data_IF_462754034582
#
_entry.id   IF_462754034582
#
_cell.length_a   1.000
_cell.length_b   1.000
_cell.length_c   1.000
_cell.angle_alpha   90.00
_cell.angle_beta   90.00
_cell.angle_gamma   90.00
#
_symmetry.space_group_name_H-M   'P 1'
#
loop_
_entity.id
_entity.type
_entity.pdbx_description
1 polymer ?
#
# COMPACT_ATOMS: atom_id res chain seq x y z
N UNK A 1 -0.72 -6.63 -18.35
CA UNK A 1 -0.61 -7.13 -16.81
C UNK A 1 -0.80 -8.86 -16.96
N UNK A 2 -0.38 -9.50 -16.09
CA UNK A 2 -0.68 -11.95 -16.13
C UNK A 2 -2.25 -11.18 -15.24
N UNK A 3 -2.87 -12.59 -15.47
CA UNK A 3 -3.87 -12.76 -14.40
C UNK A 3 -3.54 -13.35 -13.40
N UNK A 4 -3.81 -12.72 -12.44
CA UNK A 4 -3.65 -13.09 -10.90
C UNK A 4 -4.14 -14.45 -10.31
N UNK A 5 -3.00 -15.24 -9.98
CA UNK A 5 -3.36 -16.55 -9.56
C UNK A 5 -4.05 -17.03 -8.20
N UNK A 6 -4.86 -17.85 -7.82
CA UNK A 6 -5.58 -18.57 -6.63
C UNK A 6 -4.25 -18.12 -6.39
N UNK A 7 -4.02 -17.93 -5.06
CA UNK A 7 -2.96 -18.45 -3.59
C UNK A 7 -1.78 -16.96 -3.34
N UNK A 8 -1.92 -16.30 -4.83
CA UNK A 8 -0.93 -14.87 -5.01
C UNK A 8 -2.00 -14.54 -3.67
N UNK A 9 0.37 -13.50 -3.65
CA UNK A 9 0.15 -12.62 -2.63
C UNK A 9 0.06 -10.99 -3.21
N UNK A 10 -0.64 -10.42 -3.08
CA UNK A 10 -1.20 -8.82 -3.56
C UNK A 10 -1.48 -7.81 -2.71
N UNK A 11 -1.10 -6.80 -3.04
CA UNK A 11 -2.20 -5.24 -2.78
C UNK A 11 -3.20 -4.71 -3.10
N UNK A 12 -4.44 -4.32 -2.55
CA UNK A 12 -5.77 -3.90 -2.57
C UNK A 12 -5.36 -2.66 -2.91
N UNK A 13 -5.57 -1.94 -3.94
CA UNK A 13 -5.47 -0.40 -3.36
C UNK A 13 -7.23 0.18 -3.35
N UNK A 14 -7.28 0.50 -1.96
CA UNK A 14 -8.82 0.97 -2.23
C UNK A 14 -9.15 2.25 -2.74
N UNK A 15 -10.62 2.18 -3.01
CA UNK A 15 -11.08 3.05 -3.64
C UNK A 15 -12.13 3.86 -3.11
N UNK A 16 -12.03 3.30 -1.62
CA UNK A 16 -13.04 3.39 -1.08
C UNK A 16 -12.94 4.91 0.03
N UNK A 17 -13.65 5.91 0.00
CA UNK A 17 -13.74 7.13 0.46
C UNK A 17 -13.11 6.88 2.46
N UNK A 18 -11.89 7.19 2.64
CA UNK A 18 -11.19 7.49 3.65
C UNK A 18 -10.13 6.24 3.50
N UNK A 19 -10.31 5.44 2.78
CA UNK A 19 -9.33 4.40 2.73
C UNK A 19 -8.55 4.77 1.59
N UNK A 20 -8.85 5.75 0.74
CA UNK A 20 -7.91 6.79 -0.43
C UNK A 20 -6.31 6.89 -0.58
N UNK A 21 -5.47 6.05 -0.90
CA UNK A 21 -4.29 6.23 -0.53
C UNK A 21 -3.57 4.84 -0.18
N UNK A 22 -4.81 3.74 -0.01
CA UNK A 22 -4.09 2.87 1.03
C UNK A 22 -3.88 1.64 0.52
N UNK A 23 -2.49 0.65 0.78
CA UNK A 23 -2.50 -0.48 -0.17
C UNK A 23 -2.73 -1.56 1.47
N UNK A 24 -3.65 -2.46 0.73
CA UNK A 24 -4.02 -3.90 1.88
C UNK A 24 -3.52 -4.79 1.20
N UNK A 25 -2.66 -5.17 2.57
CA UNK A 25 -2.00 -6.94 1.72
C UNK A 25 -3.05 -7.98 1.91
N UNK A 26 -3.10 -8.60 0.49
CA UNK A 26 -4.40 -9.67 0.54
C UNK A 26 -3.97 -10.69 -0.27
N UNK A 27 -4.38 -11.93 0.04
CA UNK A 27 -4.67 -12.96 -0.89
C UNK A 27 -6.12 -13.76 -1.77
N UNK A 28 -5.19 -14.15 -3.25
CA UNK A 28 -6.57 -13.77 -4.40
C UNK A 28 -7.07 -15.22 -3.69
N UNK A 29 -8.06 -15.65 -3.71
CA UNK A 29 -9.01 -16.80 -3.65
C UNK A 29 -9.63 -17.39 -4.90
N UNK A 30 -9.87 -16.94 -5.91
CA UNK A 30 -10.51 -17.32 -7.27
C UNK A 30 -10.88 -15.93 -7.81
N UNK A 31 -10.37 -15.99 -9.38
CA UNK A 31 -11.38 -14.84 -9.98
C UNK A 31 -12.30 -15.64 -10.63
N UNK A 32 -13.48 -14.39 -10.53
CA UNK A 32 -15.02 -14.61 -11.13
C UNK A 32 -15.33 -15.21 -12.05
N UNK A 33 -15.83 -15.66 -12.58
CA UNK A 33 -15.98 -16.71 -14.17
C UNK A 33 -16.54 -15.56 -15.65
N UNK A 34 -17.18 -13.99 -15.18
CA UNK A 34 -17.69 -13.08 -15.61
C UNK A 34 -16.95 -11.59 -15.20
N UNK A 35 -16.14 -11.27 -16.51
CA UNK A 35 -15.29 -10.11 -16.08
C UNK A 35 -14.01 -10.31 -15.41
N UNK A 36 -13.62 -8.93 -14.80
CA UNK A 36 -12.12 -8.93 -14.08
C UNK A 36 -12.58 -8.46 -13.21
N UNK A 37 -13.40 -9.41 -12.07
CA UNK A 37 -13.34 -9.51 -10.87
C UNK A 37 -12.52 -11.01 -9.64
N UNK A 38 -12.09 -10.30 -8.54
CA UNK A 38 -11.24 -11.18 -8.05
C UNK A 38 -11.90 -11.59 -6.65
N UNK A 39 -12.25 -12.39 -6.08
CA UNK A 39 -12.56 -12.98 -4.78
C UNK A 39 -11.21 -12.97 -3.71
N UNK A 40 -10.75 -11.78 -2.82
CA UNK A 40 -9.68 -11.23 -2.23
C UNK A 40 -9.86 -11.89 -0.76
N UNK A 41 -8.96 -12.31 0.01
CA UNK A 41 -8.61 -12.15 1.49
C UNK A 41 -7.82 -11.59 2.19
N UNK A 42 -8.28 -10.39 3.01
CA UNK A 42 -7.18 -9.41 3.34
C UNK A 42 -6.62 -10.06 4.76
N UNK A 43 -4.93 -9.55 4.93
CA UNK A 43 -4.32 -10.17 5.61
C UNK A 43 -4.69 -10.10 7.17
N UNK A 44 -4.92 -7.97 7.00
CA UNK A 44 -4.57 -7.92 8.40
C UNK A 44 -6.35 -7.30 8.96
N UNK A 45 -7.11 -7.54 8.06
CA UNK A 45 -8.93 -6.92 8.19
C UNK A 45 -9.92 -7.96 8.38
N UNK A 46 -10.61 -7.90 9.52
CA UNK A 46 -11.79 -9.04 9.95
C UNK A 46 -13.22 -8.35 9.73
N UNK A 47 -14.00 -9.04 9.70
CA UNK A 47 -15.56 -8.66 10.09
C UNK A 47 -15.62 -8.44 11.86
N UNK A 48 -16.55 -7.26 11.44
CA UNK A 48 -17.09 -6.63 12.44
C UNK A 48 -18.07 -7.62 13.45
N UNK A 49 -17.70 -7.89 14.92
CA UNK A 49 -18.60 -8.65 15.67
C UNK A 49 -18.36 -9.34 17.02
N UNK A 50 -18.84 -10.13 17.64
CA UNK A 50 -17.95 -11.04 18.79
C UNK A 50 -16.86 -12.18 18.55
N UNK A 51 -17.04 -12.52 17.21
CA UNK A 51 -16.46 -13.51 16.49
C UNK A 51 -15.80 -12.74 15.06
N UNK A 52 -14.74 -12.35 15.25
CA UNK A 52 -14.42 -11.42 14.14
C UNK A 52 -13.88 -12.78 12.97
N UNK A 53 -14.18 -12.99 11.78
CA UNK A 53 -13.58 -13.51 11.16
C UNK A 53 -12.45 -13.00 10.05
N UNK A 54 -11.73 -13.40 9.36
CA UNK A 54 -10.86 -12.73 7.83
C UNK A 54 -12.31 -12.10 6.88
N UNK A 55 -11.73 -10.95 6.79
CA UNK A 55 -12.26 -10.20 5.61
C UNK A 55 -11.83 -10.91 4.33
N UNK A 56 -13.26 -11.11 3.46
CA UNK A 56 -13.20 -11.52 1.95
C UNK A 56 -14.15 -10.55 1.20
N UNK A 57 -13.62 -9.86 0.09
CA UNK A 57 -14.58 -9.08 -0.87
C UNK A 57 -13.80 -9.67 -2.27
N UNK A 58 -15.03 -8.94 -2.92
CA UNK A 58 -15.12 -9.09 -4.40
C UNK A 58 -14.54 -7.66 -4.56
N UNK A 59 -13.31 -7.81 -5.73
CA UNK A 59 -12.60 -6.52 -5.67
C UNK A 59 -12.39 -6.74 -7.24
N UNK A 60 -12.31 -4.84 -8.37
CA UNK A 60 -11.85 -5.45 -9.60
C UNK A 60 -10.26 -5.48 -9.94
N UNK A 61 -10.21 -5.76 -11.16
CA UNK A 61 -8.61 -6.52 -11.42
C UNK A 61 -7.78 -4.89 -11.12
N UNK A 62 -8.44 -4.12 -11.76
CA UNK A 62 -7.49 -2.56 -11.33
C UNK A 62 -7.48 -1.72 -10.13
N UNK A 63 -7.98 -2.54 -9.20
CA UNK A 63 -8.12 -2.08 -7.61
C UNK A 63 -6.78 -3.48 -7.13
N UNK A 64 -5.66 -4.18 -7.92
CA UNK A 64 -5.12 -4.90 -7.56
C UNK A 64 -4.08 -4.79 -7.96
N UNK A 65 -2.91 -4.69 -7.25
CA UNK A 65 -1.56 -4.64 -7.92
C UNK A 65 -0.65 -5.67 -7.35
N UNK A 66 0.45 -6.58 -7.80
CA UNK A 66 1.60 -7.27 -7.17
C UNK A 66 1.81 -6.67 -5.60
N UNK A 67 2.75 -7.08 -4.87
CA UNK A 67 3.29 -6.79 -3.97
C UNK A 67 4.62 -6.24 -4.28
N UNK A 68 5.04 -5.07 -4.08
CA UNK A 68 6.26 -4.58 -4.66
C UNK A 68 7.16 -5.07 -3.50
N UNK A 69 8.26 -5.11 -4.80
CA UNK A 69 9.39 -5.61 -4.40
C UNK A 69 10.65 -5.54 -3.11
N UNK A 70 10.70 -6.81 -2.31
CA UNK A 70 11.27 -6.20 -1.23
C UNK A 70 12.71 -5.56 -1.60
N UNK A 71 12.68 -3.84 -0.68
CA UNK A 71 14.01 -3.58 -1.14
C UNK A 71 15.19 -4.27 0.26
N UNK A 72 16.55 -4.56 -0.46
CA UNK A 72 17.65 -5.17 0.14
C UNK A 72 18.81 -3.88 1.06
N UNK A 73 18.32 -2.97 0.53
CA UNK A 73 18.99 -1.71 1.10
C UNK A 73 18.79 -1.51 2.36
N UNK A 74 19.60 -0.91 2.99
CA UNK A 74 19.59 -0.52 4.50
C UNK A 74 18.72 0.75 4.26
N UNK A 75 17.34 0.97 4.66
CA UNK A 75 16.01 1.74 4.45
C UNK A 75 16.47 3.31 5.69
N UNK A 76 17.38 4.05 4.48
CA UNK A 76 17.08 5.77 5.29
C UNK A 76 16.14 6.51 4.68
N UNK A 77 15.55 7.21 4.86
CA UNK A 77 15.11 8.14 4.45
C UNK A 77 15.42 9.47 4.74
N UNK A 78 14.86 10.37 3.76
CA UNK A 78 15.38 11.94 3.88
C UNK A 78 13.87 12.66 3.89
N UNK A 79 14.43 13.65 3.93
CA UNK A 79 12.70 15.01 3.72
C UNK A 79 12.76 14.81 2.35
N UNK A 80 11.23 14.84 2.70
CA UNK A 80 10.15 15.12 1.36
C UNK A 80 10.17 13.91 0.42
N UNK A 81 11.03 12.62 1.11
CA UNK A 81 11.03 11.16 0.41
C UNK A 81 9.39 11.09 0.58
N UNK A 82 8.92 10.05 -0.53
CA UNK A 82 7.61 9.38 -0.61
C UNK A 82 7.60 7.95 0.00
N UNK A 83 6.53 7.72 0.73
CA UNK A 83 6.84 6.58 1.63
C UNK A 83 5.25 6.21 1.68
N UNK A 84 5.73 4.69 2.27
CA UNK A 84 4.22 4.09 2.43
C UNK A 84 4.39 3.89 4.20
N UNK A 85 3.64 4.35 5.18
CA UNK A 85 3.37 4.15 6.27
C UNK A 85 2.32 2.56 6.96
N UNK A 86 3.07 2.19 7.77
CA UNK A 86 1.96 1.38 7.94
C UNK A 86 1.40 1.52 9.24
N UNK A 87 0.13 1.56 9.18
CA UNK A 87 -0.91 2.31 10.38
C UNK A 87 -2.21 1.06 9.67
N UNK A 88 -3.19 0.99 10.93
CA UNK A 88 -4.26 0.28 10.58
C UNK A 88 -4.77 -0.17 9.80
N UNK A 89 -3.79 -1.72 9.81
CA UNK A 89 -3.86 -2.73 8.89
C UNK A 89 -3.53 -2.79 7.21
N UNK A 90 -3.04 -1.17 6.98
CA UNK A 90 -2.80 -0.93 5.80
C UNK A 90 -0.99 0.17 5.58
N UNK A 91 -0.95 0.08 4.17
CA UNK A 91 0.31 0.86 3.88
C UNK A 91 -0.34 2.16 3.29
N UNK A 92 -0.33 3.38 3.95
CA UNK A 92 -0.11 4.57 3.62
C UNK A 92 0.32 5.47 2.62
N UNK A 93 0.03 6.18 1.70
CA UNK A 93 1.19 7.09 1.16
C UNK A 93 1.21 8.26 1.94
N UNK A 94 2.35 8.81 2.33
CA UNK A 94 2.65 9.84 3.14
C UNK A 94 4.54 10.34 2.68
N UNK A 95 4.52 11.69 2.99
CA UNK A 95 5.92 11.97 3.04
C UNK A 95 6.89 12.74 4.43
N UNK A 96 8.14 12.15 4.26
CA UNK A 96 8.70 12.61 5.34
C UNK A 96 9.13 14.26 5.54
N UNK A 97 8.79 14.28 6.73
CA UNK A 97 8.73 16.11 7.24
C UNK A 97 10.11 15.90 8.34
N UNK A 98 10.24 15.00 8.50
CA UNK A 98 10.99 15.13 9.46
C UNK A 98 11.83 14.09 10.31
N UNK A 99 12.55 14.28 11.74
CA UNK A 99 12.77 13.04 12.02
C UNK A 99 12.78 13.66 13.58
N UNK A 100 12.56 12.22 14.62
CA UNK A 100 12.46 13.33 16.19
C UNK A 100 12.96 11.92 16.64
N UNK A 101 14.44 11.92 16.95
CA UNK A 101 15.03 11.05 17.66
C UNK A 101 15.30 9.64 16.83
N UNK A 102 14.47 8.23 17.56
CA UNK A 102 14.46 7.60 16.20
C UNK A 102 13.00 6.87 15.25
N UNK A 103 12.55 7.67 15.56
CA UNK A 103 10.86 8.08 14.40
C UNK A 103 11.39 9.04 13.63
N UNK A 104 10.44 9.03 12.64
CA UNK A 104 10.58 9.85 11.09
C UNK A 104 9.01 10.77 11.42
N UNK A 105 8.69 11.64 10.90
CA UNK A 105 7.62 12.54 10.62
C UNK A 105 7.16 12.32 9.44
N UNK A 106 6.08 11.89 9.34
CA UNK A 106 5.41 11.58 7.77
C UNK A 106 3.76 12.29 7.89
N UNK A 107 3.76 12.91 6.58
CA UNK A 107 2.50 13.84 6.76
C UNK A 107 1.71 13.00 5.24
N UNK A 108 0.58 12.86 5.59
CA UNK A 108 -0.81 12.01 4.48
C UNK A 108 -1.49 13.69 4.35
N UNK A 109 -1.32 13.46 3.22
CA UNK A 109 -2.02 14.47 2.23
C UNK A 109 -3.46 14.68 2.17
N UNK A 110 -3.95 13.46 2.35
CA UNK A 110 -5.58 13.02 2.13
C UNK A 110 -6.13 13.37 3.27
N UNK A 111 -5.51 13.07 4.40
CA UNK A 111 -6.48 13.47 6.26
C UNK A 111 -5.40 14.97 6.48
N UNK A 112 -4.49 15.52 5.84
CA UNK A 112 -3.32 16.43 6.03
C UNK A 112 -3.30 16.26 7.73
N UNK A 113 -2.80 15.18 7.58
CA UNK A 113 -2.24 14.88 9.48
C UNK A 113 -0.33 14.56 9.31
N UNK A 114 0.16 14.71 10.66
CA UNK A 114 1.36 14.32 10.57
C UNK A 114 1.92 13.41 11.80
N UNK A 115 2.13 12.17 11.44
CA UNK A 115 2.36 11.07 12.30
C UNK A 115 3.54 11.37 12.60
N UNK A 116 4.40 10.34 13.88
CA UNK A 116 5.56 9.60 13.70
C UNK A 116 5.73 8.36 13.78
N UNK A 117 6.50 7.65 12.87
CA UNK A 117 6.87 6.12 12.72
C UNK A 117 8.18 6.15 12.94
N UNK A 118 8.32 4.38 13.62
CA UNK A 118 9.64 3.89 13.52
C UNK A 118 10.01 3.60 12.33
N UNK A 119 11.47 2.90 11.95
CA UNK A 119 11.77 2.88 10.54
C UNK A 119 10.78 1.22 10.12
N UNK A 120 10.93 0.21 11.01
CA UNK A 120 9.95 -0.81 10.69
C UNK A 120 8.65 -0.78 10.25
N UNK A 121 8.26 0.42 10.64
CA UNK A 121 6.95 0.74 9.90
C UNK A 121 6.44 1.33 8.58
N UNK A 122 7.75 1.48 8.10
CA UNK A 122 8.19 2.47 6.85
C UNK A 122 9.04 1.89 5.86
N UNK A 123 8.27 1.70 4.34
CA UNK A 123 8.46 1.38 3.27
C UNK A 123 9.05 2.45 2.05
N UNK A 124 10.04 2.51 1.36
CA UNK A 124 9.92 3.26 0.36
C UNK A 124 8.87 3.07 -0.56
N UNK A 125 7.68 4.25 -0.90
CA UNK A 125 6.96 4.52 -1.36
C UNK A 125 7.34 3.50 -3.42
N UNK A 126 6.84 2.88 -4.05
CA UNK A 126 6.74 2.32 -5.47
C UNK A 126 5.38 2.66 -6.02
N UNK A 127 5.20 2.95 -6.94
CA UNK A 127 4.54 3.35 -8.05
C UNK A 127 4.55 2.44 -9.02
N UNK A 128 3.21 1.97 -9.38
CA UNK A 128 3.38 0.61 -10.82
C UNK A 128 2.99 1.43 -12.00
N UNK A 129 3.76 1.33 -12.76
CA UNK A 129 3.56 2.22 -14.06
C UNK A 129 3.78 1.18 -15.44
N UNK A 130 2.82 1.08 -16.07
CA UNK A 130 2.99 -0.20 -17.17
C UNK A 130 3.49 -1.50 -16.60
N UNK A 131 3.18 -1.66 -15.36
CA UNK A 131 3.73 -3.07 -15.24
C UNK A 131 4.95 -3.19 -14.27
N UNK A 132 5.49 -2.59 -14.20
CA UNK A 132 7.19 -2.29 -13.75
C UNK A 132 6.60 -1.14 -12.54
N UNK A 133 7.61 -1.72 -11.64
CA UNK A 133 7.84 -0.84 -10.47
C UNK A 133 9.03 0.15 -10.73
N UNK A 134 8.37 1.46 -10.03
CA UNK A 134 9.08 2.80 -10.60
C UNK A 134 9.38 3.35 -8.78
N UNK A 135 10.44 3.54 -8.63
CA UNK A 135 10.81 4.90 -7.13
C UNK A 135 10.35 6.22 -7.78
N UNK A 136 9.47 6.62 -6.64
CA UNK A 136 8.60 8.13 -6.30
C UNK A 136 9.97 8.61 -6.74
N UNK A 137 11.54 8.63 -5.84
CA UNK A 137 12.47 9.48 -5.86
C UNK A 137 13.06 10.33 -7.41
N UNK A 138 12.25 9.82 -8.59
CA UNK A 138 12.35 10.73 -9.90
C UNK A 138 11.28 12.01 -10.41
N UNK A 139 11.10 12.54 -9.50
CA UNK A 139 10.33 13.86 -9.63
C UNK A 139 10.74 14.79 -9.46
N UNK A 140 12.17 14.91 -9.75
CA UNK A 140 12.65 16.27 -9.32
C UNK A 140 13.86 16.18 -10.53
N UNK A 141 13.87 16.07 -11.55
CA UNK A 141 14.54 16.60 -12.80
C UNK A 141 13.57 16.87 -13.90
N UNK A 142 12.53 17.87 -14.21
CA UNK A 142 12.10 18.39 -15.43
C UNK A 142 11.51 19.84 -14.67
N UNK A 143 12.17 20.86 -15.74
CA UNK A 143 11.76 21.92 -16.15
C UNK A 143 10.34 22.76 -14.71
N UNK A 144 10.77 24.54 -15.15
CA UNK A 144 11.21 25.55 -15.61
C UNK A 144 12.12 26.47 -14.77
#
# INVERSE_FOLDING_TARGET
MDEFVKGELVEVCSKEDGFLGSYLESKILSKLPRGSFYKVKYKNLVTEGEDPLPLIEIISADEIRPLPPKLSQPLTFHLHDKVDAFDSDAWWVGYITGRRGNKFSVYFSESNEECEYPLGLLRRHLDLVNGHWVSSATRQQSTS
#
